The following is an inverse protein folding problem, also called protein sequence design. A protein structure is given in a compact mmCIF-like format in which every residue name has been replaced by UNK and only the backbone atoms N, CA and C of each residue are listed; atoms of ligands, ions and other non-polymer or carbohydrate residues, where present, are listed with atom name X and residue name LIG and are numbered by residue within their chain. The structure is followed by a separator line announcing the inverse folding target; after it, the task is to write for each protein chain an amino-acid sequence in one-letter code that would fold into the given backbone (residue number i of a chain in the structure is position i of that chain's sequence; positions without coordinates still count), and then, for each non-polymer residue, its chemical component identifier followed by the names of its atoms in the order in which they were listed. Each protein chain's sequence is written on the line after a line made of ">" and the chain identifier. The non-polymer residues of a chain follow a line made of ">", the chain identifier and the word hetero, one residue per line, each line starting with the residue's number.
data_IF_206031627385
#
_entry.id   IF_206031627385
#
_cell.length_a   1.000
_cell.length_b   1.000
_cell.length_c   1.000
_cell.angle_alpha   90.00
_cell.angle_beta   90.00
_cell.angle_gamma   90.00
#
_symmetry.space_group_name_H-M   'P 1'
#
loop_
_entity.id
_entity.type
_entity.pdbx_description
1 polymer ?
#
# COMPACT_ATOMS: atom_id res chain seq x y z
N UNK A 1 -21.61 8.11 13.24
CA UNK A 1 -21.35 8.09 12.37
C UNK A 1 -20.56 6.21 11.72
N UNK A 2 -21.16 6.21 11.00
CA UNK A 2 -20.86 4.84 10.59
C UNK A 2 -19.84 5.63 8.89
N UNK A 3 -18.68 4.67 8.85
CA UNK A 3 -17.93 5.55 7.96
C UNK A 3 -18.51 4.19 6.99
N UNK A 4 -18.67 4.52 5.27
CA UNK A 4 -18.81 3.78 4.39
C UNK A 4 -17.36 4.04 3.15
N UNK A 5 -16.53 2.90 3.35
CA UNK A 5 -15.33 2.83 2.30
C UNK A 5 -16.03 1.84 1.24
N UNK A 6 -15.84 2.74 -0.39
CA UNK A 6 -16.21 2.30 -1.64
C UNK A 6 -15.20 1.65 -2.22
N UNK A 7 -13.30 1.81 -1.82
CA UNK A 7 -12.23 1.80 -2.34
C UNK A 7 -11.26 1.75 -1.60
N UNK A 8 -10.47 0.53 -1.67
CA UNK A 8 -8.74 0.20 -0.94
C UNK A 8 -7.92 0.30 -2.22
N UNK A 9 -6.95 1.08 -1.83
CA UNK A 9 -5.56 0.98 -2.76
C UNK A 9 -4.81 -0.32 -2.06
N UNK A 10 -4.22 -0.97 -2.87
CA UNK A 10 -2.93 -2.13 -2.54
C UNK A 10 -1.72 -1.74 -3.39
N UNK A 11 -0.57 -2.42 -3.01
CA UNK A 11 0.40 -2.47 -3.88
C UNK A 11 1.04 -4.26 -3.90
N UNK A 12 1.32 -4.33 -4.68
CA UNK A 12 1.69 -6.22 -4.44
C UNK A 12 2.91 -6.21 -3.38
N UNK A 13 3.48 -7.12 -2.68
CA UNK A 13 4.53 -7.57 -2.14
C UNK A 13 5.14 -8.32 -3.27
N UNK A 14 6.57 -7.53 -3.09
CA UNK A 14 7.48 -8.10 -4.28
C UNK A 14 8.79 -8.63 -2.94
N UNK A 15 9.97 -9.37 -3.84
CA UNK A 15 11.03 -10.46 -3.37
C UNK A 15 12.01 -9.64 -2.55
N UNK A 16 11.92 -7.96 -3.10
CA UNK A 16 12.74 -7.03 -2.25
C UNK A 16 12.12 -6.83 -0.68
N UNK A 17 10.79 -7.07 -0.76
CA UNK A 17 10.47 -7.04 0.89
C UNK A 17 11.32 -7.96 1.92
N UNK A 18 11.42 -9.26 1.19
CA UNK A 18 12.30 -10.51 2.19
C UNK A 18 13.54 -10.21 2.03
N UNK A 19 14.15 -9.45 1.08
CA UNK A 19 15.49 -9.25 1.41
C UNK A 19 15.90 -8.46 2.22
N UNK A 20 14.99 -7.09 2.41
CA UNK A 20 14.86 -6.14 3.12
C UNK A 20 14.76 -6.42 4.94
N UNK A 21 14.03 -6.77 5.12
CA UNK A 21 13.41 -7.11 6.02
C UNK A 21 13.46 -8.60 6.86
N UNK A 22 15.09 -8.43 7.39
CA UNK A 22 15.25 -9.51 8.24
C UNK A 22 14.41 -9.63 9.71
N UNK A 23 13.99 -11.24 9.75
CA UNK A 23 12.88 -11.10 10.78
C UNK A 23 14.06 -10.66 11.98
N UNK A 24 12.85 -9.65 13.33
CA UNK A 24 14.13 -9.29 14.55
C UNK A 24 14.26 -11.04 15.04
N UNK A 25 13.51 -12.09 14.82
CA UNK A 25 13.53 -13.30 15.04
C UNK A 25 14.10 -14.17 13.77
N UNK A 26 15.46 -14.23 13.91
CA UNK A 26 16.37 -15.24 13.33
C UNK A 26 15.69 -16.87 12.82
N UNK A 27 15.19 -17.04 13.68
CA UNK A 27 14.40 -18.97 12.82
C UNK A 27 13.33 -18.54 12.33
N UNK A 28 12.52 -16.97 11.64
CA UNK A 28 11.45 -16.75 11.24
C UNK A 28 11.66 -16.43 9.86
N UNK A 29 11.80 -17.11 8.55
CA UNK A 29 11.94 -17.00 6.84
C UNK A 29 11.15 -16.27 6.29
N UNK A 30 10.79 -15.48 6.07
CA UNK A 30 9.46 -14.57 5.27
C UNK A 30 9.90 -15.74 4.42
N UNK A 31 8.66 -16.20 3.42
CA UNK A 31 7.75 -16.40 2.45
C UNK A 31 7.27 -15.83 1.65
N UNK A 32 7.69 -15.52 0.08
CA UNK A 32 7.18 -14.66 -0.49
C UNK A 32 5.87 -15.14 -1.10
N UNK A 33 5.90 -15.89 -1.91
CA UNK A 33 4.59 -17.03 -2.16
C UNK A 33 2.99 -16.87 -0.88
N UNK A 34 4.13 -17.27 0.59
CA UNK A 34 2.83 -16.79 1.87
C UNK A 34 2.42 -15.76 2.17
N UNK A 35 3.24 -14.39 1.85
CA UNK A 35 3.16 -13.37 1.86
C UNK A 35 2.24 -13.27 0.78
N UNK A 36 2.40 -13.03 -0.09
CA UNK A 36 1.57 -12.83 -1.43
C UNK A 36 0.06 -13.28 -1.37
N UNK A 37 0.28 -15.11 -0.57
CA UNK A 37 -1.23 -15.73 -0.37
C UNK A 37 -2.17 -14.91 0.87
N UNK A 38 -1.53 -14.53 1.79
CA UNK A 38 -2.15 -13.39 3.17
C UNK A 38 -3.07 -12.21 2.36
N UNK A 39 -1.42 -11.37 1.44
CA UNK A 39 -2.25 -10.11 0.68
C UNK A 39 -3.59 -10.82 -0.38
N UNK A 40 -3.72 -11.60 -1.14
CA UNK A 40 -4.74 -11.93 -1.45
C UNK A 40 -6.02 -12.44 -0.69
N UNK A 41 -5.82 -12.98 0.50
CA UNK A 41 -6.99 -13.00 1.03
C UNK A 41 -7.37 -11.69 1.78
N UNK A 42 -6.88 -10.97 2.07
CA UNK A 42 -6.70 -9.91 2.67
C UNK A 42 -7.82 -8.98 1.38
N UNK A 43 -7.28 -8.84 0.21
CA UNK A 43 -8.22 -8.28 -0.96
C UNK A 43 -9.34 -8.86 -1.13
N UNK A 44 -9.43 -10.18 -1.07
CA UNK A 44 -10.63 -11.15 -1.42
C UNK A 44 -11.59 -10.78 -0.36
N UNK A 45 -11.18 -10.53 1.20
CA UNK A 45 -12.37 -9.74 2.05
C UNK A 45 -12.38 -8.35 1.81
N UNK A 46 -11.45 -7.31 1.41
CA UNK A 46 -12.51 -6.45 0.96
C UNK A 46 -13.43 -6.38 -0.05
N UNK A 47 -12.85 -7.15 -0.99
CA UNK A 47 -14.03 -8.10 -2.33
C UNK A 47 -15.61 -8.22 -1.62
N UNK A 48 -15.66 -9.49 -0.89
CA UNK A 48 -16.37 -9.37 -0.43
C UNK A 48 -17.79 -8.75 0.54
N UNK A 49 -17.10 -7.44 0.99
CA UNK A 49 -17.40 -6.56 1.16
C UNK A 49 -17.90 -4.88 -0.08
N UNK A 50 -17.79 -5.40 -0.75
CA UNK A 50 -18.00 -4.77 -2.08
C UNK A 50 -17.30 -3.35 -2.22
N UNK A 51 -16.40 -3.60 -2.04
CA UNK A 51 -14.66 -2.42 -1.44
C UNK A 51 -14.13 -2.98 -2.71
N UNK A 52 -14.04 -1.54 -3.98
CA UNK A 52 -13.18 -1.84 -4.76
C UNK A 52 -11.65 -2.13 -4.56
N UNK A 53 -10.97 -3.27 -5.09
CA UNK A 53 -9.67 -3.14 -4.25
C UNK A 53 -8.80 -2.68 -5.77
N UNK A 54 -7.87 -1.58 -5.56
CA UNK A 54 -7.38 -1.15 -6.74
C UNK A 54 -5.33 -1.63 -6.52
N UNK A 55 -5.17 -1.85 -7.12
CA UNK A 55 -3.74 -1.93 -7.27
C UNK A 55 -2.73 -0.88 -8.11
N UNK A 56 -1.79 -0.57 -7.08
CA UNK A 56 -0.79 0.03 -7.89
C UNK A 56 0.44 -1.28 -8.04
N UNK A 57 1.36 -0.32 -8.92
CA UNK A 57 2.22 -1.03 -9.89
C UNK A 57 3.49 -1.77 -8.68
N UNK A 58 3.54 -2.89 -8.63
CA UNK A 58 4.71 -3.71 -7.85
C UNK A 58 5.87 -2.97 -8.25
N UNK A 59 6.87 -2.73 -7.12
CA UNK A 59 8.17 -1.73 -7.65
C UNK A 59 9.48 -2.89 -6.38
N UNK A 60 10.26 -3.35 -7.02
CA UNK A 60 11.23 -3.77 -5.65
C UNK A 60 12.14 -2.65 -5.92
N UNK A 61 12.05 -1.22 -6.35
CA UNK A 61 12.35 -0.10 -5.70
C UNK A 61 12.69 -0.02 -4.51
N UNK A 62 11.28 0.11 -4.07
CA UNK A 62 10.89 0.21 -2.94
C UNK A 62 10.39 -1.02 -1.82
N UNK A 63 11.71 -1.60 -1.35
CA UNK A 63 11.20 -3.11 -0.78
C UNK A 63 9.87 -3.25 0.07
N UNK A 64 9.38 -2.12 1.30
CA UNK A 64 8.57 -1.98 2.25
C UNK A 64 7.19 -1.15 1.36
N UNK A 65 7.26 -0.64 -0.44
CA UNK A 65 6.53 0.29 -0.83
C UNK A 65 5.07 -0.93 -0.51
N UNK A 66 5.31 -2.29 -0.35
CA UNK A 66 3.47 -2.68 0.14
C UNK A 66 2.93 -2.30 1.49
N UNK A 67 3.62 -1.19 2.11
CA UNK A 67 3.20 -0.58 3.01
C UNK A 67 2.69 0.75 3.07
N UNK A 68 1.41 1.09 2.08
CA UNK A 68 1.05 2.04 1.47
C UNK A 68 0.95 3.21 2.51
N UNK A 69 0.35 2.89 4.09
CA UNK A 69 -0.66 3.64 5.06
C UNK A 69 0.70 5.28 5.19
N UNK A 70 1.62 5.07 5.11
CA UNK A 70 2.63 6.12 5.35
C UNK A 70 2.83 7.13 4.08
N UNK A 71 2.37 6.89 2.97
CA UNK A 71 2.17 7.55 1.85
C UNK A 71 1.12 8.57 2.22
N UNK A 72 0.34 8.20 2.09
CA UNK A 72 -0.70 8.70 2.30
C UNK A 72 -1.69 8.64 2.88
N UNK A 73 -2.79 10.24 3.49
CA UNK A 73 -4.00 9.90 4.70
C UNK A 73 -5.28 10.47 3.81
N UNK A 74 -6.26 9.70 3.81
CA UNK A 74 -7.39 9.99 2.90
C UNK A 74 -8.71 10.67 3.89
N UNK A 75 -9.41 11.14 3.93
CA UNK A 75 -10.49 11.67 4.27
C UNK A 75 -11.65 12.44 3.56
N UNK A 76 -12.88 11.63 3.08
CA UNK A 76 -13.59 12.27 1.98
C UNK A 76 -13.17 12.34 1.01
N UNK A 77 -13.39 13.40 -0.19
CA UNK A 77 -12.50 13.87 -0.97
C UNK A 77 -11.23 13.75 -1.16
N UNK A 78 -10.52 14.38 0.07
CA UNK A 78 -9.34 14.97 0.53
C UNK A 78 -8.18 13.53 0.57
N UNK A 79 -7.10 13.78 -0.40
CA UNK A 79 -5.90 13.28 0.01
C UNK A 79 -4.73 14.16 0.71
N UNK A 80 -4.13 13.66 1.55
CA UNK A 80 -2.84 14.08 2.08
C UNK A 80 -1.89 13.52 2.03
N UNK A 81 -1.16 13.62 0.76
CA UNK A 81 0.21 12.91 0.10
C UNK A 81 1.19 13.48 1.36
N UNK A 82 1.46 11.75 2.10
CA UNK A 82 2.71 12.48 3.09
C UNK A 82 4.25 12.33 3.04
N UNK A 83 4.90 12.89 3.37
CA UNK A 83 6.24 12.58 3.38
C UNK A 83 7.39 11.49 3.91
N UNK A 84 7.33 10.83 3.85
CA UNK A 84 8.16 9.33 4.32
C UNK A 84 9.05 9.70 5.42
N UNK A 85 9.09 9.02 6.73
CA UNK A 85 10.51 9.64 7.12
C UNK A 85 11.95 8.83 6.79
N UNK A 86 11.89 7.98 6.21
CA UNK A 86 12.39 7.53 5.22
C UNK A 86 12.76 7.52 4.15
N UNK A 87 13.83 8.15 3.78
CA UNK A 87 14.31 8.94 2.72
C UNK A 87 14.25 8.11 1.18
N UNK A 88 14.54 6.94 1.58
CA UNK A 88 14.74 5.93 0.25
C UNK A 88 13.27 5.24 -0.18
N UNK A 89 11.93 6.30 0.88
CA UNK A 89 10.43 6.21 0.34
C UNK A 89 9.97 7.20 -0.54
N UNK A 90 10.57 7.96 -0.15
CA UNK A 90 9.86 9.43 -0.94
C UNK A 90 9.57 9.69 -2.07
N UNK A 91 9.98 8.68 -2.88
CA UNK A 91 10.00 8.58 -4.06
C UNK A 91 8.80 7.66 -4.80
N UNK A 92 7.92 7.02 -3.39
CA UNK A 92 6.45 6.14 -3.64
C UNK A 92 5.51 7.45 -3.86
N UNK A 93 5.90 8.42 -3.13
CA UNK A 93 4.81 9.49 -2.62
C UNK A 93 4.36 9.94 -4.27
N UNK A 94 5.06 9.79 -5.20
CA UNK A 94 4.78 10.57 -6.75
C UNK A 94 3.68 9.31 -7.10
N UNK A 95 4.29 8.42 -6.78
CA UNK A 95 3.33 7.17 -7.90
C UNK A 95 1.89 7.23 -7.31
N UNK A 96 1.48 7.68 -6.14
CA UNK A 96 0.09 7.33 -5.15
C UNK A 96 -0.52 8.93 -5.55
N UNK A 97 0.18 10.10 -6.08
CA UNK A 97 -0.19 11.60 -7.10
C UNK A 97 -1.01 10.86 -7.93
N UNK A 98 -0.87 9.93 -8.94
CA UNK A 98 -0.65 9.66 -10.32
C UNK A 98 -2.16 8.53 -10.38
N UNK A 99 -2.84 7.90 -9.24
CA UNK A 99 -3.36 6.97 -8.78
C UNK A 99 -4.56 7.69 -8.56
N UNK A 100 -4.38 8.86 -7.54
CA UNK A 100 -5.47 9.32 -6.70
C UNK A 100 -5.96 10.41 -7.04
N UNK A 101 -4.94 11.32 -8.37
CA UNK A 101 -5.39 12.11 -9.42
C UNK A 101 -6.66 11.52 -10.16
N UNK A 102 -6.54 10.55 -10.37
CA UNK A 102 -7.27 9.86 -11.13
C UNK A 102 -8.78 9.77 -11.02
N UNK A 103 -9.01 9.75 -9.46
CA UNK A 103 -9.94 9.56 -8.60
C UNK A 103 -10.42 10.80 -8.50
N UNK A 104 -10.56 11.60 -9.01
CA UNK A 104 -11.14 12.66 -8.38
C UNK A 104 -10.78 13.45 -7.41
N UNK A 105 -9.56 13.32 -6.63
CA UNK A 105 -9.56 13.46 -4.89
C UNK A 105 -9.16 14.48 -5.10
N UNK A 106 -9.21 16.05 -4.14
CA UNK A 106 -8.26 16.77 -3.86
C UNK A 106 -6.92 16.63 -3.14
N UNK A 107 -5.83 17.33 -3.74
CA UNK A 107 -4.71 16.71 -3.15
C UNK A 107 -3.79 17.59 -2.68
N UNK A 108 -3.81 16.96 -1.26
CA UNK A 108 -2.76 18.10 -0.29
C UNK A 108 -1.73 17.56 -0.57
N UNK A 109 -0.50 18.43 -0.01
CA UNK A 109 0.89 17.98 0.45
C UNK A 109 1.72 18.55 1.29
#
# INVERSE_FOLDING_TARGET
>A
MSFEYSRVLMRPVTEALVEKIRSIDSTVKLNLEKLQSEQNRLAEALKKRRINVVYLAASNNYPEGCFIEDCAVIIGDTALICRPADQSRRGEAKKYLLVLGRTQMKLEQ
#
